data_IF_474935597981
#
_entry.id   IF_474935597981
#
_cell.length_a   1.000
_cell.length_b   1.000
_cell.length_c   1.000
_cell.angle_alpha   90.00
_cell.angle_beta   90.00
_cell.angle_gamma   90.00
#
_symmetry.space_group_name_H-M   'P 1'
#
loop_
_entity.id
_entity.type
_entity.pdbx_description
1 polymer ?
#
# COMPACT_ATOMS: atom_id res chain seq x y z
N UNK A 1 -0.95 20.11 -8.03
CA UNK A 1 -2.30 20.38 -7.14
C UNK A 1 -1.87 21.24 -5.90
N UNK A 2 -2.62 21.70 -5.08
CA UNK A 2 -1.96 22.52 -3.82
C UNK A 2 -2.31 21.23 -2.71
N UNK A 3 -1.56 21.70 -1.94
CA UNK A 3 -1.13 20.53 -0.55
C UNK A 3 -2.58 19.71 -0.25
N UNK A 4 -3.58 20.39 -0.13
CA UNK A 4 -4.83 20.16 0.19
C UNK A 4 -5.56 19.29 -0.28
N UNK A 5 -5.33 19.72 -1.91
CA UNK A 5 -5.97 18.55 -2.70
C UNK A 5 -5.05 17.24 -2.95
N UNK A 6 -3.08 17.19 -2.45
CA UNK A 6 -2.72 16.15 -2.87
C UNK A 6 -3.52 14.87 -1.10
N UNK A 7 -3.63 16.11 0.37
CA UNK A 7 -4.71 15.23 1.22
C UNK A 7 -5.50 14.52 0.69
N UNK A 8 -6.38 15.31 0.21
CA UNK A 8 -8.16 14.60 0.22
C UNK A 8 -7.43 13.50 -0.87
N UNK A 9 -7.00 13.63 -2.05
CA UNK A 9 -6.69 12.36 -2.82
C UNK A 9 -6.05 11.03 -2.20
N UNK A 10 -4.84 11.53 -1.14
CA UNK A 10 -4.22 10.68 -0.32
C UNK A 10 -5.18 10.03 0.94
N UNK A 11 -6.05 10.56 1.21
CA UNK A 11 -7.21 10.28 2.24
C UNK A 11 -8.24 9.55 1.21
N UNK A 12 -8.58 9.61 -0.04
CA UNK A 12 -9.20 8.32 -0.79
C UNK A 12 -8.59 7.32 -1.16
N UNK A 13 -7.17 7.62 -1.38
CA UNK A 13 -5.93 6.66 -1.56
C UNK A 13 -6.61 5.41 -0.66
N UNK A 14 -6.16 5.69 0.41
CA UNK A 14 -6.36 5.09 1.76
C UNK A 14 -7.68 4.44 1.97
N UNK A 15 -8.76 5.17 1.58
CA UNK A 15 -10.16 3.99 1.62
C UNK A 15 -10.39 3.50 0.71
N UNK A 16 -9.24 3.27 -0.58
CA UNK A 16 -9.29 2.39 -1.52
C UNK A 16 -8.80 1.33 -0.84
N UNK A 17 -7.49 1.42 -0.64
CA UNK A 17 -6.68 0.22 -0.48
C UNK A 17 -7.84 -0.52 1.35
N UNK A 18 -8.30 0.23 1.76
CA UNK A 18 -9.42 -0.58 3.17
C UNK A 18 -10.61 -1.11 2.62
N UNK A 19 -10.86 -0.65 1.42
CA UNK A 19 -12.33 -1.55 0.95
C UNK A 19 -11.52 -3.10 0.31
N UNK A 20 -10.28 -2.58 -0.36
CA UNK A 20 -9.60 -4.02 -0.52
C UNK A 20 -9.37 -4.93 0.67
N UNK A 21 -8.83 -4.28 1.83
CA UNK A 21 -8.93 -4.51 2.81
C UNK A 21 -10.01 -5.80 3.85
N UNK A 22 -11.58 -5.09 3.20
CA UNK A 22 -12.65 -5.38 3.96
C UNK A 22 -12.87 -6.58 3.17
N UNK A 23 -12.82 -6.45 2.18
CA UNK A 23 -12.80 -7.29 0.97
C UNK A 23 -12.00 -8.98 1.23
N UNK A 24 -10.90 -8.62 1.25
CA UNK A 24 -10.04 -9.68 2.01
C UNK A 24 -10.67 -10.37 3.21
N UNK A 25 -10.83 -9.56 4.09
CA UNK A 25 -11.61 -10.04 5.80
C UNK A 25 -12.37 -10.67 5.32
N UNK A 26 -13.39 -10.17 4.66
CA UNK A 26 -14.63 -11.02 3.87
C UNK A 26 -14.94 -12.39 3.07
N UNK A 27 -13.78 -12.67 3.10
CA UNK A 27 -13.80 -14.16 2.17
C UNK A 27 -12.98 -14.80 3.11
N UNK A 28 -13.13 -16.11 3.68
CA UNK A 28 -11.99 -17.29 4.40
C UNK A 28 -11.20 -17.69 3.26
N UNK A 29 -11.12 -17.70 1.76
CA UNK A 29 -10.15 -18.46 1.11
C UNK A 29 -9.12 -17.19 1.05
N UNK A 30 -8.02 -17.31 1.33
CA UNK A 30 -6.92 -16.57 1.36
C UNK A 30 -6.60 -15.77 -0.10
N UNK A 31 -6.42 -17.15 -1.18
CA UNK A 31 -5.93 -16.70 -2.72
C UNK A 31 -7.27 -15.72 -3.16
N UNK A 32 -8.55 -16.56 -2.99
CA UNK A 32 -9.69 -15.52 -3.19
C UNK A 32 -10.10 -14.33 -2.55
N UNK A 33 -9.61 -14.21 -1.36
CA UNK A 33 -9.32 -13.10 -0.75
C UNK A 33 -8.46 -11.92 -1.27
N UNK A 34 -7.36 -12.49 -1.62
CA UNK A 34 -6.06 -11.86 -2.24
C UNK A 34 -6.55 -11.34 -3.52
N UNK A 35 -7.00 -12.13 -4.87
CA UNK A 35 -7.78 -11.85 -6.04
C UNK A 35 -8.85 -10.86 -5.74
N UNK A 36 -9.54 -10.52 -4.42
CA UNK A 36 -10.99 -9.35 -4.46
C UNK A 36 -10.25 -8.26 -3.81
N UNK A 37 -8.44 -8.06 -3.07
CA UNK A 37 -8.08 -6.91 -2.33
C UNK A 37 -7.60 -6.09 -3.61
N UNK A 38 -7.40 -6.56 -4.75
CA UNK A 38 -7.08 -5.81 -6.24
C UNK A 38 -7.94 -4.88 -6.14
N UNK A 39 -9.47 -5.03 -5.83
CA UNK A 39 -9.96 -4.03 -6.37
C UNK A 39 -9.42 -2.19 -5.53
N UNK A 40 -8.64 -2.77 -4.51
CA UNK A 40 -8.54 -1.37 -4.13
C UNK A 40 -7.34 -0.94 -4.36
N UNK A 41 -6.13 -1.33 -5.15
CA UNK A 41 -5.02 -0.74 -5.98
C UNK A 41 -5.91 -0.70 -7.45
N UNK A 42 -6.93 -1.55 -7.67
CA UNK A 42 -7.02 -0.97 -9.24
C UNK A 42 -8.22 0.85 -8.79
N UNK A 43 -9.20 0.82 -8.05
CA UNK A 43 -9.67 2.07 -7.71
C UNK A 43 -8.70 3.52 -7.45
N UNK A 44 -7.51 3.24 -7.09
CA UNK A 44 -6.34 4.12 -7.18
C UNK A 44 -5.61 4.21 -8.13
N UNK A 45 -5.55 3.69 -8.82
CA UNK A 45 -4.83 3.88 -10.50
C UNK A 45 -5.98 4.15 -11.15
N UNK A 46 -7.47 3.95 -11.76
CA UNK A 46 -8.02 4.25 -12.19
C UNK A 46 -8.99 5.58 -11.75
N UNK A 47 -9.10 5.96 -10.62
CA UNK A 47 -9.50 7.25 -10.09
C UNK A 47 -8.33 8.25 -10.27
N UNK A 48 -7.20 7.51 -10.07
CA UNK A 48 -5.55 8.62 -10.05
C UNK A 48 -5.61 9.26 -8.58
N UNK A 49 -6.15 8.89 -7.71
CA UNK A 49 -5.94 8.68 -6.08
C UNK A 49 -4.35 8.32 -5.93
N UNK A 50 -3.96 9.41 -4.85
CA UNK A 50 -2.60 9.46 -4.17
C UNK A 50 -3.10 8.24 -3.05
N UNK A 51 -1.62 7.02 -3.50
CA UNK A 51 -1.60 6.20 -2.49
C UNK A 51 0.56 5.99 -2.30
N UNK A 52 0.64 6.28 -0.68
CA UNK A 52 1.90 6.27 -0.75
C UNK A 52 2.68 5.32 -1.71
N UNK A 53 2.55 3.97 -1.04
CA UNK A 53 3.79 3.04 -1.57
C UNK A 53 3.67 3.40 -3.13
N UNK A 54 3.04 3.29 -4.00
CA UNK A 54 3.48 3.58 -5.09
C UNK A 54 3.51 5.33 -5.46
N UNK A 55 3.78 6.64 -5.14
CA UNK A 55 3.99 7.39 -5.55
C UNK A 55 5.56 7.62 -4.98
N UNK A 56 6.23 6.93 -3.50
CA UNK A 56 7.11 6.88 -3.13
C UNK A 56 8.36 6.05 -3.92
N UNK A 57 8.19 5.57 -5.48
CA UNK A 57 8.96 4.86 -5.87
C UNK A 57 9.25 6.05 -6.97
N UNK A 58 8.97 7.08 -7.33
CA UNK A 58 9.09 7.96 -8.12
C UNK A 58 9.75 9.27 -7.15
N UNK A 59 10.33 8.64 -5.99
CA UNK A 59 10.78 10.16 -5.39
C UNK A 59 12.16 10.53 -5.69
N UNK A 60 13.16 10.43 -6.47
CA UNK A 60 14.63 10.79 -6.54
C UNK A 60 13.66 11.21 -8.23
N UNK A 61 13.61 10.60 -8.73
CA UNK A 61 13.21 11.43 -10.37
C UNK A 61 12.24 12.74 -9.86
N UNK A 62 11.41 12.93 -9.07
CA UNK A 62 10.33 14.49 -9.00
C UNK A 62 11.62 15.54 -8.12
N UNK A 63 12.64 14.89 -7.66
CA UNK A 63 12.90 15.79 -6.03
C UNK A 63 12.34 16.28 -4.64
N UNK A 64 12.44 17.27 -4.18
CA UNK A 64 12.97 17.29 -2.42
C UNK A 64 11.53 17.33 -2.53
N UNK A 65 10.71 18.25 -3.19
CA UNK A 65 9.07 18.74 -2.97
C UNK A 65 7.93 17.72 -3.28
N UNK A 66 8.91 16.61 -4.06
CA UNK A 66 7.59 15.30 -4.15
C UNK A 66 8.38 14.45 -2.62
N UNK A 67 9.02 14.09 -2.10
CA UNK A 67 9.06 13.76 -0.92
C UNK A 67 7.85 14.31 0.46
N UNK A 68 8.04 15.70 0.57
CA UNK A 68 7.19 15.87 1.22
C UNK A 68 5.62 15.92 0.88
N UNK A 69 5.40 16.01 -0.60
CA UNK A 69 4.05 15.18 -0.85
C UNK A 69 3.78 13.95 -0.79
N UNK A 70 4.71 12.92 -1.09
CA UNK A 70 4.55 11.71 -0.26
C UNK A 70 4.18 11.88 1.07
N UNK A 71 4.94 12.35 2.23
CA UNK A 71 4.73 12.25 3.44
C UNK A 71 3.30 13.05 3.57
N UNK A 72 3.18 13.47 2.58
CA UNK A 72 1.59 14.39 3.04
C UNK A 72 0.16 13.24 2.55
N UNK A 73 0.62 12.23 1.78
CA UNK A 73 0.03 11.03 0.99
C UNK A 73 -0.35 10.35 2.17
N UNK A 74 1.21 9.88 2.63
CA UNK A 74 0.80 9.25 3.80
C UNK A 74 0.31 9.37 4.49
N UNK A 75 0.25 10.78 5.61
CA UNK A 75 -0.77 10.88 6.14
C UNK A 75 -2.31 11.05 6.49
N UNK A 76 -2.62 11.15 4.72
CA UNK A 76 -4.16 11.48 3.76
C UNK A 76 -4.34 9.92 4.14
N UNK A 77 -3.45 8.43 3.73
CA UNK A 77 -4.15 7.41 3.15
C UNK A 77 -4.21 6.60 4.49
N UNK A 78 -3.28 7.05 5.86
CA UNK A 78 -3.64 7.08 7.15
C UNK A 78 -4.92 7.56 7.69
N UNK A 79 -5.66 8.49 7.43
CA UNK A 79 -6.43 9.32 7.63
C UNK A 79 -7.96 8.32 7.01
N UNK A 80 -7.36 8.19 5.82
CA UNK A 80 -8.75 7.34 4.93
C UNK A 80 -9.11 5.86 5.59
N UNK A 81 -7.90 5.16 5.57
CA UNK A 81 -7.78 3.82 6.31
C UNK A 81 -8.46 3.85 7.47
N UNK A 82 -8.13 4.87 8.84
CA UNK A 82 -8.76 4.73 9.67
C UNK A 82 -9.83 5.09 9.89
N UNK A 83 -10.69 5.99 8.90
CA UNK A 83 -11.99 6.05 8.96
C UNK A 83 -13.05 5.31 8.38
N UNK A 84 -12.57 4.67 7.50
CA UNK A 84 -12.73 3.19 6.77
C UNK A 84 -12.97 2.27 7.91
N UNK A 85 -11.95 1.93 8.41
CA UNK A 85 -11.89 0.91 9.52
C UNK A 85 -12.60 1.26 10.59
N UNK A 86 -13.00 2.09 11.25
CA UNK A 86 -13.68 2.91 12.22
C UNK A 86 -14.83 2.57 11.81
N UNK A 87 -15.39 3.59 10.90
CA UNK A 87 -17.08 3.15 10.07
C UNK A 87 -17.58 1.81 10.13
N UNK A 88 -16.60 1.28 9.87
CA UNK A 88 -17.16 -0.36 8.93
C UNK A 88 -17.40 -0.92 10.79
N UNK A 89 -15.94 -0.56 11.67
CA UNK A 89 -16.70 -1.00 13.13
C UNK A 89 -18.07 -0.72 14.17
N UNK A 90 -18.46 0.36 13.17
CA UNK A 90 -20.22 1.06 13.42
C UNK A 90 -21.11 0.59 12.85
N UNK A 91 -20.98 -0.39 12.16
CA UNK A 91 -22.04 -1.21 11.29
C UNK A 91 -22.11 -3.01 11.27
N UNK A 92 -23.40 -3.32 10.88
CA UNK A 92 -23.30 -4.84 10.97
C UNK A 92 -22.04 -5.96 10.23
N UNK A 93 -21.04 -5.27 9.84
CA UNK A 93 -19.80 -5.92 9.77
C UNK A 93 -18.49 -5.73 10.40
N UNK A 94 -19.18 -5.14 11.26
CA UNK A 94 -18.06 -5.27 12.39
C UNK A 94 -17.32 -6.55 12.95
N UNK A 95 -18.15 -7.57 13.04
CA UNK A 95 -17.35 -8.87 13.13
C UNK A 95 -15.86 -9.52 12.67
N UNK A 96 -15.72 -8.38 11.46
CA UNK A 96 -14.17 -8.17 10.76
C UNK A 96 -13.09 -7.76 11.81
N UNK A 97 -13.92 -7.37 12.98
CA UNK A 97 -12.72 -7.09 13.51
C UNK A 97 -12.20 -7.93 14.24
N UNK A 98 -12.75 -9.04 14.64
CA UNK A 98 -11.64 -9.64 15.19
C UNK A 98 -10.83 -10.71 14.41
N UNK A 99 -11.35 -10.90 12.87
CA UNK A 99 -10.06 -11.23 11.73
C UNK A 99 -9.20 -10.06 11.90
N UNK A 100 -9.08 -9.22 12.09
CA UNK A 100 -8.26 -8.18 12.21
C UNK A 100 -7.72 -8.02 12.98
N UNK A 101 -7.71 -8.36 14.11
CA UNK A 101 -7.58 -8.31 15.75
C UNK A 101 -6.25 -9.71 15.44
N UNK A 102 -6.62 -10.73 14.87
CA UNK A 102 -5.98 -12.19 15.28
C UNK A 102 -4.58 -11.60 14.26
N UNK A 103 -5.19 -11.22 13.10
CA UNK A 103 -4.12 -10.96 11.88
C UNK A 103 -3.15 -9.73 12.82
N UNK A 104 -3.78 -8.82 13.03
CA UNK A 104 -2.81 -7.90 14.05
C UNK A 104 -2.00 -8.38 14.70
N UNK A 105 -2.36 -9.60 16.00
CA UNK A 105 -1.28 -10.22 16.39
C UNK A 105 -0.61 -10.81 15.86
N UNK A 106 -0.42 -11.57 14.77
CA UNK A 106 0.42 -12.68 14.10
C UNK A 106 1.54 -11.39 13.62
N UNK A 107 0.91 -10.01 12.81
CA UNK A 107 2.06 -8.89 12.65
C UNK A 107 2.73 -8.27 13.80
N UNK A 108 2.09 -8.14 15.28
CA UNK A 108 3.01 -7.42 16.12
C UNK A 108 4.07 -8.43 16.82
N UNK A 109 3.50 -10.05 16.43
CA UNK A 109 4.89 -10.70 17.50
C UNK A 109 5.53 -10.96 16.35
N UNK A 110 5.73 -10.70 15.25
CA UNK A 110 6.71 -10.87 14.47
C UNK A 110 7.73 -9.95 14.56
N UNK A 111 8.93 -9.94 14.71
CA UNK A 111 10.38 -9.59 14.34
C UNK A 111 10.37 -8.32 13.65
N UNK A 112 10.72 -7.05 13.91
CA UNK A 112 10.72 -5.80 13.00
C UNK A 112 11.44 -5.81 11.91
N UNK A 113 12.65 -6.62 11.78
CA UNK A 113 13.70 -6.70 10.73
C UNK A 113 12.92 -7.36 10.15
N UNK A 114 12.13 -8.87 10.43
CA UNK A 114 11.26 -9.67 9.29
C UNK A 114 10.01 -8.92 8.77
N UNK A 115 9.12 -7.45 9.88
CA UNK A 115 8.35 -6.96 8.86
C UNK A 115 9.02 -6.34 7.99
N UNK A 116 10.49 -5.18 8.54
CA UNK A 116 11.06 -4.69 7.32
C UNK A 116 11.52 -5.30 6.01
N UNK A 117 12.06 -6.33 6.11
CA UNK A 117 12.39 -6.95 4.75
C UNK A 117 11.03 -7.46 3.91
N UNK A 118 9.62 -7.95 4.90
CA UNK A 118 8.48 -8.55 3.86
C UNK A 118 7.83 -7.50 3.68
N UNK A 119 8.48 -5.50 3.74
CA UNK A 119 7.91 -4.39 3.64
C UNK A 119 8.77 -4.27 2.45
N UNK A 120 9.72 -4.48 1.88
CA UNK A 120 10.90 -3.97 1.27
C UNK A 120 10.24 -5.25 -0.41
N UNK A 121 10.00 -6.13 -0.02
CA UNK A 121 9.45 -7.15 -1.54
C UNK A 121 7.62 -6.55 -1.80
N UNK A 122 6.99 -6.28 -0.66
CA UNK A 122 5.61 -5.66 -1.10
C UNK A 122 5.73 -4.73 -1.81
N UNK A 123 6.77 -3.63 -1.95
CA UNK A 123 6.62 -2.52 -2.50
C UNK A 123 7.68 -2.97 -3.90
N UNK A 124 8.24 -3.79 -3.95
CA UNK A 124 8.95 -4.18 -5.05
C UNK A 124 7.61 -4.57 -5.83
N UNK A 125 7.03 -5.18 -5.18
CA UNK A 125 5.20 -5.91 -6.35
C UNK A 125 4.97 -4.70 -6.68
N UNK A 126 4.35 -3.66 -5.46
CA UNK A 126 3.65 -2.95 -5.94
C UNK A 126 4.27 -1.49 -6.98
N UNK A 127 5.58 -1.36 -7.00
CA UNK A 127 6.66 -0.36 -8.08
C UNK A 127 5.80 -1.32 -9.32
N UNK A 128 5.83 -3.02 -9.54
CA UNK A 128 5.70 -3.41 -10.60
C UNK A 128 4.12 -2.99 -11.06
N UNK A 129 3.54 -2.81 -10.39
CA UNK A 129 1.74 -2.76 -10.71
C UNK A 129 1.23 -1.24 -11.34
N UNK A 130 2.10 -0.73 -10.36
CA UNK A 130 1.27 1.04 -10.66
C UNK A 130 2.45 1.58 -11.96
N UNK A 131 3.93 1.21 -11.95
CA UNK A 131 4.84 1.14 -13.01
C UNK A 131 4.03 0.77 -14.35
N UNK A 132 3.88 -0.50 -14.34
CA UNK A 132 3.42 -1.77 -15.75
C UNK A 132 1.91 -0.97 -15.65
N UNK A 133 0.92 -0.43 -14.97
CA UNK A 133 -0.21 0.80 -15.37
C UNK A 133 -0.53 1.65 -15.86
N UNK A 134 1.23 2.57 -15.00
CA UNK A 134 0.97 3.50 -15.99
C UNK A 134 1.72 3.37 -17.88
N UNK A 135 3.03 2.70 -17.62
CA UNK A 135 3.58 2.49 -19.07
C UNK A 135 3.02 1.54 -19.83
N UNK A 136 2.42 0.79 -19.98
CA UNK A 136 2.05 -0.72 -20.31
C UNK A 136 1.11 -0.18 -21.66
N UNK A 137 1.40 -0.78 -22.99
CA UNK A 137 1.04 0.08 -23.54
C UNK A 137 -0.57 -0.31 -24.26
N UNK A 138 -0.81 -1.79 -23.77
CA UNK A 138 -2.16 -2.63 -23.67
C UNK A 138 -2.70 -2.52 -22.16
N UNK A 139 -3.92 -2.07 -22.75
CA UNK A 139 -5.40 -1.88 -21.57
C UNK A 139 -5.33 -3.14 -20.59
N UNK A 140 -5.33 -4.47 -21.30
CA UNK A 140 -5.55 -5.44 -20.39
C UNK A 140 -4.43 -5.34 -19.43
N UNK A 141 -2.91 -5.36 -20.45
CA UNK A 141 -1.43 -5.40 -19.40
C UNK A 141 -1.58 -4.79 -18.58
N UNK A 142 -2.24 -2.90 -18.36
CA UNK A 142 -2.50 -2.36 -17.76
C UNK A 142 -2.90 -2.98 -16.07
N UNK A 143 -4.29 -4.04 -16.69
CA UNK A 143 -5.16 -4.37 -15.47
C UNK A 143 -4.11 -5.56 -15.04
N UNK A 144 -3.89 -6.20 -15.52
CA UNK A 144 -2.91 -7.62 -15.13
C UNK A 144 -1.84 -7.19 -14.45
N UNK A 145 -1.12 -6.03 -14.76
CA UNK A 145 0.40 -6.09 -14.03
C UNK A 145 -0.44 -5.27 -12.16
N UNK A 146 -1.56 -4.39 -12.05
CA UNK A 146 -2.48 -4.27 -10.98
C UNK A 146 -2.81 -5.84 -10.09
N UNK A 147 -3.61 -6.89 -11.26
CA UNK A 147 -3.88 -7.72 -10.66
C UNK A 147 -2.67 -8.93 -9.87
N UNK A 148 -1.49 -8.82 -10.79
CA UNK A 148 -0.34 -10.14 -10.33
C UNK A 148 0.48 -9.30 -8.98
N UNK A 149 0.39 -8.00 -9.21
CA UNK A 149 1.22 -7.01 -7.95
C UNK A 149 1.01 -7.32 -6.95
N UNK A 150 -0.23 -7.23 -6.72
CA UNK A 150 -1.76 -7.39 -5.56
C UNK A 150 -2.00 -8.73 -5.08
N UNK A 151 -1.92 -9.08 -5.69
CA UNK A 151 -2.56 -10.45 -5.20
C UNK A 151 -1.06 -11.46 -4.96
N UNK A 152 0.27 -11.67 -5.47
CA UNK A 152 0.93 -12.62 -4.82
C UNK A 152 1.75 -11.36 -3.66
N UNK A 153 1.79 -10.38 -3.35
CA UNK A 153 2.44 -10.19 -2.52
C UNK A 153 1.15 -10.57 -1.26
N UNK A 154 0.27 -10.20 -0.83
CA UNK A 154 -0.93 -10.79 -0.05
C UNK A 154 -1.06 -12.74 0.16
N UNK A 155 -0.88 -13.64 -1.25
CA UNK A 155 -0.39 -14.62 -1.22
C UNK A 155 0.75 -14.68 -0.08
N UNK A 156 1.81 -14.16 -0.47
CA UNK A 156 3.19 -14.41 0.17
C UNK A 156 3.28 -13.79 1.86
N UNK A 157 2.62 -12.83 1.95
CA UNK A 157 2.36 -12.79 3.17
C UNK A 157 3.15 -11.08 3.64
N UNK A 158 3.70 -10.29 2.27
CA UNK A 158 4.13 -9.28 2.54
C UNK A 158 3.06 -8.15 3.13
N UNK A 159 4.45 -7.20 3.40
CA UNK A 159 3.40 -6.01 4.54
C UNK A 159 3.57 -4.47 3.86
N UNK A 160 1.97 -4.25 3.59
CA UNK A 160 1.86 -2.82 2.79
C UNK A 160 1.18 -2.35 3.60
N UNK A 161 2.40 -0.70 4.07
CA UNK A 161 1.75 0.09 5.19
C UNK A 161 0.60 0.88 4.99
N UNK A 162 0.22 1.19 4.20
CA UNK A 162 -1.44 1.35 3.89
C UNK A 162 -2.44 0.15 4.60
N UNK A 163 -2.64 -0.68 4.22
CA UNK A 163 -2.95 -1.95 4.17
C UNK A 163 -3.43 -2.44 5.50
N UNK A 164 -2.16 -2.06 6.34
CA UNK A 164 -1.99 -2.63 7.84
C UNK A 164 -2.27 -1.49 8.94
N UNK A 165 -2.00 0.01 8.14
CA UNK A 165 -3.02 0.85 8.88
C UNK A 165 -4.99 0.64 8.63
N UNK A 166 -5.33 0.21 8.13
CA UNK A 166 -6.80 -0.37 7.88
C UNK A 166 -7.06 -1.41 8.78
N UNK A 167 -6.11 -2.47 8.63
CA UNK A 167 -6.52 -3.66 9.28
C UNK A 167 -6.27 -3.14 11.11
N UNK A 168 -5.20 -2.34 11.62
CA UNK A 168 -4.92 -1.94 12.82
C UNK A 168 -5.99 -1.31 13.25
N UNK A 169 -7.07 -0.34 12.42
CA UNK A 169 -8.08 0.25 12.33
C UNK A 169 -9.28 -0.47 12.98
N UNK A 170 -9.69 -1.38 11.37
CA UNK A 170 -10.36 -2.48 11.71
C UNK A 170 -10.50 -3.31 13.49
N UNK A 171 -9.40 -3.62 13.74
CA UNK A 171 -8.74 -4.06 14.88
C UNK A 171 -9.39 -3.31 16.05
N UNK A 172 -9.68 -1.94 15.62
CA UNK A 172 -9.84 -0.92 17.20
C UNK A 172 -7.98 -1.54 17.89
N UNK A 173 -6.90 -1.33 17.51
CA UNK A 173 -5.15 -1.91 18.18
C UNK A 173 -4.53 -0.73 18.22
N UNK A 174 -5.13 0.36 17.85
CA UNK A 174 -3.92 1.56 17.82
C UNK A 174 -3.48 1.83 18.79
N UNK A 175 -2.04 1.27 19.31
CA UNK A 175 -1.29 1.58 20.81
C UNK A 175 0.31 1.60 20.44
N UNK A 176 0.85 1.76 21.44
CA UNK A 176 2.43 2.39 21.01
C UNK A 176 3.16 1.21 19.68
N UNK A 177 2.89 -0.08 20.27
CA UNK A 177 3.33 -1.41 19.24
C UNK A 177 3.60 -0.86 17.81
N UNK A 178 1.60 -0.32 17.64
CA UNK A 178 1.23 -0.65 16.15
C UNK A 178 2.26 0.53 15.34
N UNK A 179 2.14 1.76 16.29
CA UNK A 179 2.99 3.41 15.65
C UNK A 179 4.39 2.40 14.98
N UNK A 180 5.28 1.96 15.59
CA UNK A 180 6.64 1.30 15.79
C UNK A 180 6.64 0.48 14.43
N UNK A 181 5.29 -0.73 14.44
CA UNK A 181 5.15 -1.45 13.20
C UNK A 181 5.11 -0.46 12.03
N UNK A 182 4.06 0.29 12.31
CA UNK A 182 3.45 1.15 11.00
C UNK A 182 4.86 1.64 10.29
N UNK A 183 5.64 2.36 10.84
CA UNK A 183 7.06 3.00 10.59
C UNK A 183 7.84 2.60 10.12
N UNK A 184 8.00 1.04 10.76
CA UNK A 184 8.85 -0.06 10.36
C UNK A 184 8.65 -0.68 8.64
N UNK A 185 7.31 -0.62 8.91
CA UNK A 185 7.00 -0.84 7.90
C UNK A 185 6.73 0.14 5.97
N UNK A 186 6.74 0.73 6.78
CA UNK A 186 6.70 2.21 5.66
C UNK A 186 8.04 2.59 5.62
N UNK A 187 9.07 2.35 6.01
CA UNK A 187 10.36 2.28 5.98
C UNK A 187 10.99 1.36 4.98
N UNK A 188 10.37 0.39 4.87
CA UNK A 188 10.54 -0.97 4.29
C UNK A 188 10.19 -0.82 3.00
N UNK A 189 8.91 -0.49 2.98
CA UNK A 189 7.96 -0.31 1.40
C UNK A 189 8.68 0.92 0.87
N UNK A 190 9.16 2.35 1.61
CA UNK A 190 9.58 2.90 1.13
C UNK A 190 11.20 3.07 0.35
N UNK A 191 11.82 1.85 0.99
CA UNK A 191 13.06 1.01 0.02
C UNK A 191 12.56 0.11 -1.13
N UNK A 192 11.78 -0.17 -0.78
CA UNK A 192 11.76 -1.68 -1.43
C UNK A 192 10.60 -1.23 -3.31
N UNK A 193 10.45 0.40 -2.96
CA UNK A 193 9.85 1.26 -4.09
C UNK A 193 10.69 1.51 -5.06
N UNK A 194 11.93 2.48 -4.55
CA UNK A 194 12.90 2.89 -5.00
C UNK A 194 14.02 1.79 -5.87
N UNK A 195 14.17 0.67 -5.37
CA UNK A 195 14.93 0.06 -5.95
C UNK A 195 14.96 -0.28 -7.60
N UNK A 196 14.07 -1.20 -7.87
CA UNK A 196 13.77 -0.84 -9.45
C UNK A 196 14.12 0.22 -10.42
N UNK A 197 13.10 1.60 -9.79
CA UNK A 197 13.81 2.97 -10.00
C UNK A 197 14.97 3.43 -10.35
N UNK A 198 15.98 3.13 -9.64
CA UNK A 198 17.04 3.62 -8.85
C UNK A 198 18.23 2.59 -9.90
N UNK A 199 17.87 1.43 -9.87
CA UNK A 199 18.48 0.36 -10.91
C UNK A 199 18.63 0.82 -12.48
N UNK A 200 17.28 1.12 -12.87
CA UNK A 200 17.27 1.52 -13.91
C UNK A 200 17.96 2.83 -14.61
N UNK A 201 17.79 3.91 -13.13
CA UNK A 201 18.65 5.53 -14.31
C UNK A 201 19.89 4.63 -14.02
N UNK A 202 20.39 3.86 -13.07
CA UNK A 202 22.01 3.80 -13.18
C UNK A 202 22.20 2.93 -14.53
N UNK A 203 22.01 2.35 -14.89
CA UNK A 203 22.32 1.61 -16.36
C UNK A 203 22.06 2.46 -17.30
N UNK A 204 20.61 2.85 -17.40
CA UNK A 204 20.32 4.69 -18.89
C UNK A 204 21.27 5.45 -18.43
N UNK A 205 21.91 5.68 -17.42
CA UNK A 205 23.32 6.94 -17.51
C UNK A 205 24.38 6.03 -18.13
N UNK A 206 24.86 4.76 -17.98
CA UNK A 206 26.22 4.08 -18.30
C UNK A 206 26.05 3.46 -19.35
N UNK A 207 24.52 3.94 -20.04
CA UNK A 207 24.17 3.36 -22.05
C UNK A 207 24.50 5.03 -22.42
N UNK A 208 24.22 6.03 -21.73
CA UNK A 208 24.34 7.31 -22.13
C UNK A 208 25.89 8.32 -22.55
N UNK A 209 27.00 7.25 -21.85
CA UNK A 209 28.47 7.84 -21.49
C UNK A 209 29.23 6.95 -22.65
N UNK A 210 29.08 5.97 -23.24
CA UNK A 210 29.09 4.87 -24.21
C UNK A 210 28.78 5.18 -25.90
#
# INVERSE_FOLDING_TARGET
MKKTGIFIYGMLGGMCIAIGGAAFLSVDSKPLGALFFTVGLFMVCTFGFNLFTGKICYVFENGGAYALDCAIIWFGNLLGAWLTGAALRATRISPLAEKAAAMCQVKFDDGLWSVFILSVFCNILIFVAVDGYRNNPHELGKYLSLFFGVTVFIICGFEHCVANMFYISMAGMWRGRAVIFILVNTAGNAIGGVLIPLVRRSTAKKSAVL
#
